data_IF_927105838094
#
_entry.id   IF_927105838094
#
_cell.length_a   1.000
_cell.length_b   1.000
_cell.length_c   1.000
_cell.angle_alpha   90.00
_cell.angle_beta   90.00
_cell.angle_gamma   90.00
#
_symmetry.space_group_name_H-M   'P 1'
#
loop_
_entity.id
_entity.type
_entity.pdbx_description
1 polymer ?
#
# COMPACT_ATOMS: atom_id res chain seq x y z
N UNK A 1 11.60 8.64 -8.77
CA UNK A 1 10.64 9.81 -8.54
C UNK A 1 11.37 11.16 -7.17
N UNK A 2 10.63 11.86 -6.72
CA UNK A 2 11.28 13.01 -5.73
C UNK A 2 9.95 13.19 -4.68
N UNK A 3 10.48 12.43 -4.10
CA UNK A 3 9.76 12.68 -2.56
C UNK A 3 9.63 14.36 -2.10
N UNK A 4 8.22 14.63 -1.71
CA UNK A 4 8.31 15.79 -1.30
C UNK A 4 7.80 15.97 0.34
N UNK A 5 8.54 16.89 1.31
CA UNK A 5 7.93 16.57 2.40
C UNK A 5 7.08 17.53 2.79
N UNK A 6 6.15 16.72 3.81
CA UNK A 6 4.92 17.86 4.19
C UNK A 6 4.66 17.62 5.53
N UNK A 7 4.63 18.48 6.30
CA UNK A 7 4.59 18.44 8.16
C UNK A 7 3.17 17.81 8.31
N UNK A 8 2.17 17.85 7.61
CA UNK A 8 0.70 17.41 8.17
C UNK A 8 0.19 16.07 7.27
N UNK A 9 1.07 15.39 5.92
CA UNK A 9 0.98 13.88 5.81
C UNK A 9 1.61 13.69 6.50
N UNK A 10 2.96 13.85 7.46
CA UNK A 10 3.54 13.49 8.71
C UNK A 10 3.12 13.61 10.17
N UNK A 11 2.20 14.57 10.34
CA UNK A 11 1.10 13.94 11.78
C UNK A 11 0.15 12.85 10.99
N UNK A 12 -0.40 13.28 9.96
CA UNK A 12 -1.36 11.72 9.41
C UNK A 12 -0.59 10.42 9.73
N UNK A 13 0.36 10.40 8.96
CA UNK A 13 1.18 9.26 8.99
C UNK A 13 1.65 8.75 10.57
N UNK A 14 2.09 9.79 11.43
CA UNK A 14 1.89 9.42 13.29
C UNK A 14 0.17 8.93 13.52
N UNK A 15 -0.69 9.25 13.22
CA UNK A 15 -2.03 8.92 13.45
C UNK A 15 -2.21 7.85 12.94
N UNK A 16 -1.97 7.57 11.47
CA UNK A 16 -2.56 5.97 10.86
C UNK A 16 -1.30 4.74 11.25
N UNK A 17 -1.06 4.53 12.46
CA UNK A 17 -0.11 3.71 12.98
C UNK A 17 -1.44 3.85 14.08
N UNK A 18 -1.83 2.73 14.70
CA UNK A 18 -2.79 2.58 15.59
C UNK A 18 -3.15 1.38 15.80
N UNK A 19 -2.73 0.71 17.47
CA UNK A 19 -3.28 -1.00 17.99
C UNK A 19 -4.60 -0.48 18.46
N UNK A 20 -5.36 -1.24 17.68
CA UNK A 20 -7.00 -1.61 18.68
C UNK A 20 -7.47 -2.74 18.71
N UNK A 21 -6.65 -3.20 19.95
CA UNK A 21 -7.19 -5.23 20.39
C UNK A 21 -6.60 -5.70 19.69
N UNK A 22 -7.22 -6.57 19.17
CA UNK A 22 -6.26 -7.84 18.52
C UNK A 22 -5.72 -7.71 17.25
N UNK A 23 -5.77 -6.13 17.08
CA UNK A 23 -5.54 -5.97 15.37
C UNK A 23 -4.38 -4.38 15.26
N UNK A 24 -3.96 -4.08 14.69
CA UNK A 24 -2.67 -2.78 14.33
C UNK A 24 -3.09 -2.70 12.36
N UNK A 25 -3.69 -1.15 12.60
CA UNK A 25 -3.31 -0.72 11.35
C UNK A 25 -1.72 0.32 10.99
N UNK A 26 -1.11 0.22 10.32
CA UNK A 26 -0.14 0.64 9.65
C UNK A 26 -0.40 1.61 8.34
N UNK A 27 -0.48 2.82 8.09
CA UNK A 27 -0.82 3.44 7.01
C UNK A 27 0.58 4.33 6.82
N UNK A 28 0.76 4.98 5.41
CA UNK A 28 1.57 5.54 5.12
C UNK A 28 1.11 6.97 4.12
N UNK A 29 1.08 8.05 3.98
CA UNK A 29 0.59 8.93 2.88
C UNK A 29 1.97 9.33 2.41
N UNK A 30 2.62 9.53 1.64
CA UNK A 30 3.93 10.04 0.85
C UNK A 30 3.30 10.98 -0.39
N UNK A 31 4.23 12.06 -0.93
CA UNK A 31 3.79 12.71 -1.95
C UNK A 31 5.18 12.87 -2.66
N UNK A 32 4.92 12.69 -3.92
CA UNK A 32 6.10 12.55 -4.93
C UNK A 32 5.67 13.21 -6.15
N UNK A 33 6.94 14.11 -6.46
CA UNK A 33 7.04 15.07 -8.13
C UNK A 33 7.06 13.88 -8.75
N UNK A 34 6.63 13.71 -10.07
CA UNK A 34 7.03 13.26 -11.19
C UNK A 34 8.24 13.48 -12.48
N UNK A 35 8.97 14.06 -11.57
CA UNK A 35 10.58 14.33 -11.99
C UNK A 35 11.21 13.00 -12.12
N UNK A 36 11.86 12.86 -13.14
CA UNK A 36 12.49 12.10 -13.47
C UNK A 36 14.14 11.98 -13.18
N UNK A 37 15.04 11.30 -12.03
CA UNK A 37 15.80 11.32 -10.94
C UNK A 37 16.90 10.92 -10.66
N UNK A 38 18.23 10.69 -11.34
CA UNK A 38 18.62 9.95 -10.81
C UNK A 38 18.67 8.11 -11.57
N UNK A 39 18.58 7.13 -11.12
CA UNK A 39 18.13 5.59 -11.40
C UNK A 39 17.02 5.57 -12.01
N UNK A 40 15.84 6.53 -12.25
CA UNK A 40 15.10 6.50 -12.53
C UNK A 40 14.83 6.76 -14.35
N UNK A 41 15.87 7.54 -14.51
CA UNK A 41 16.34 7.62 -15.91
C UNK A 41 16.95 6.17 -16.92
N UNK A 42 17.27 5.39 -16.06
CA UNK A 42 17.49 3.58 -16.40
C UNK A 42 16.18 2.99 -16.44
N UNK A 43 15.37 2.99 -15.62
CA UNK A 43 14.09 2.43 -15.52
C UNK A 43 13.62 2.61 -16.94
N UNK A 44 12.92 4.12 -16.74
CA UNK A 44 12.60 4.85 -17.96
C UNK A 44 13.03 4.51 -19.64
N UNK A 45 14.37 4.13 -19.60
CA UNK A 45 15.06 3.73 -20.88
C UNK A 45 15.02 2.34 -21.38
N UNK A 46 14.64 1.72 -20.05
CA UNK A 46 13.86 0.13 -20.54
C UNK A 46 12.92 0.22 -20.82
N UNK A 47 11.85 0.52 -20.24
CA UNK A 47 10.54 0.91 -20.45
C UNK A 47 10.56 1.32 -22.05
N UNK A 48 11.08 2.36 -22.21
CA UNK A 48 10.64 3.19 -23.18
C UNK A 48 11.10 2.75 -24.90
N UNK A 49 12.22 1.36 -24.25
CA UNK A 49 12.64 0.82 -25.03
C UNK A 49 12.01 -0.44 -25.61
N UNK A 50 10.86 -1.02 -24.83
CA UNK A 50 9.45 -1.57 -25.09
C UNK A 50 8.16 -0.86 -26.31
N UNK A 51 8.81 0.60 -26.09
CA UNK A 51 7.32 1.15 -26.93
C UNK A 51 7.36 3.05 -26.81
N UNK A 52 6.21 3.56 -27.10
CA UNK A 52 6.05 4.70 -27.13
C UNK A 52 5.69 5.07 -25.59
N UNK A 53 6.28 6.24 -24.74
CA UNK A 53 5.92 6.52 -23.53
C UNK A 53 4.59 6.92 -23.67
N UNK A 54 4.03 7.48 -24.76
CA UNK A 54 1.93 7.92 -24.45
C UNK A 54 1.41 6.52 -25.11
N UNK A 55 2.18 5.54 -25.41
CA UNK A 55 1.26 4.56 -25.52
C UNK A 55 0.81 3.77 -24.98
N UNK A 56 -0.56 3.69 -25.13
CA UNK A 56 -1.81 2.88 -23.78
C UNK A 56 -1.08 1.44 -23.57
N UNK A 57 -1.24 1.11 -22.70
CA UNK A 57 -0.97 -0.28 -22.02
C UNK A 57 -2.21 -0.76 -21.24
N UNK A 58 -2.95 -1.19 -21.23
CA UNK A 58 -3.76 -2.59 -20.66
C UNK A 58 -3.83 -2.39 -19.31
N UNK A 59 -4.35 -2.30 -18.13
CA UNK A 59 -3.86 -2.76 -16.59
C UNK A 59 -4.89 -4.06 -16.11
N UNK A 60 -4.88 -4.09 -15.32
CA UNK A 60 -6.12 -5.43 -14.76
C UNK A 60 -7.06 -4.14 -14.16
N UNK A 61 -8.29 -5.01 -14.57
CA UNK A 61 -9.43 -4.39 -13.87
C UNK A 61 -9.29 -4.19 -12.51
N UNK A 62 -10.37 -3.86 -11.86
CA UNK A 62 -10.06 -3.04 -10.63
C UNK A 62 -10.72 -4.98 -9.55
N UNK A 63 -10.28 -5.53 -8.85
CA UNK A 63 -10.92 -6.72 -7.88
C UNK A 63 -12.14 -6.94 -7.82
N UNK A 64 -12.47 -5.58 -7.24
CA UNK A 64 -14.27 -5.50 -6.64
C UNK A 64 -15.50 -5.48 -7.91
N UNK A 65 -14.51 -5.57 -9.54
CA UNK A 65 -15.61 -4.82 -10.41
C UNK A 65 -15.27 -6.55 -11.20
N UNK A 66 -15.15 -7.39 -11.05
CA UNK A 66 -15.04 -8.67 -11.87
C UNK A 66 -16.20 -9.17 -12.10
N UNK A 67 -17.24 -8.68 -11.73
CA UNK A 67 -18.51 -9.14 -11.76
C UNK A 67 -19.58 -8.48 -13.15
N UNK A 68 -18.76 -7.63 -13.75
CA UNK A 68 -19.12 -6.59 -15.22
C UNK A 68 -18.39 -7.58 -16.46
N UNK A 69 -18.82 -8.58 -17.29
CA UNK A 69 -17.93 -9.30 -18.13
C UNK A 69 -18.03 -7.96 -19.50
N UNK A 70 -18.37 -6.76 -19.59
CA UNK A 70 -18.61 -6.10 -20.65
C UNK A 70 -18.19 -4.89 -20.81
N UNK A 71 -16.86 -4.58 -20.42
CA UNK A 71 -16.25 -2.73 -19.93
C UNK A 71 -15.60 -3.10 -21.10
N UNK A 72 -15.17 -1.95 -22.09
CA UNK A 72 -14.13 -2.16 -22.92
C UNK A 72 -12.47 -2.37 -22.21
N UNK A 73 -11.99 -3.04 -22.93
CA UNK A 73 -10.36 -3.02 -22.02
C UNK A 73 -9.77 -1.21 -21.88
N UNK A 74 -10.18 -0.88 -23.45
CA UNK A 74 -9.62 0.61 -22.74
C UNK A 74 -9.73 1.44 -21.52
N UNK A 75 -11.00 1.20 -20.91
CA UNK A 75 -11.25 2.16 -19.49
C UNK A 75 -10.04 1.69 -18.56
N UNK A 76 -9.64 0.64 -18.88
CA UNK A 76 -8.75 0.78 -17.85
C UNK A 76 -6.85 0.95 -18.14
N UNK A 77 -7.06 1.19 -19.41
CA UNK A 77 -5.96 1.58 -19.62
C UNK A 77 -5.07 2.75 -18.98
N UNK A 78 -3.55 2.75 -19.34
CA UNK A 78 -2.91 4.11 -18.84
C UNK A 78 -1.97 4.04 -19.90
N UNK A 79 -0.68 5.41 -19.88
CA UNK A 79 0.32 5.57 -20.55
C UNK A 79 1.44 4.56 -20.33
N UNK A 80 2.06 4.37 -21.11
CA UNK A 80 3.32 3.82 -20.38
C UNK A 80 4.50 4.41 -19.62
N UNK A 81 4.05 5.50 -20.09
CA UNK A 81 4.88 6.96 -19.04
C UNK A 81 4.11 6.83 -17.29
N UNK A 82 2.77 6.61 -17.54
CA UNK A 82 2.14 6.37 -16.46
C UNK A 82 2.51 5.28 -15.61
N UNK A 83 2.39 4.38 -16.45
CA UNK A 83 2.97 2.94 -15.43
C UNK A 83 4.27 3.02 -15.12
N UNK A 84 5.24 3.50 -15.60
CA UNK A 84 6.72 3.85 -15.39
C UNK A 84 6.37 4.64 -13.74
N UNK A 85 5.98 5.82 -13.82
CA UNK A 85 5.58 6.61 -12.51
C UNK A 85 4.92 5.87 -11.48
N UNK A 86 4.07 4.92 -12.05
CA UNK A 86 3.69 4.13 -10.45
C UNK A 86 4.61 3.23 -9.93
N UNK A 87 5.24 2.54 -11.06
CA UNK A 87 6.44 0.90 -10.81
C UNK A 87 7.83 2.36 -9.77
N UNK A 88 8.30 3.31 -10.15
CA UNK A 88 8.89 4.99 -9.83
C UNK A 88 8.90 4.97 -8.60
N UNK A 89 7.42 5.15 -8.37
CA UNK A 89 6.89 5.67 -7.19
C UNK A 89 7.00 4.17 -5.91
N UNK A 90 6.74 2.96 -6.07
CA UNK A 90 6.72 1.91 -5.28
C UNK A 90 8.18 1.63 -5.14
N UNK A 91 9.26 1.59 -5.94
CA UNK A 91 10.23 2.03 -5.72
C UNK A 91 10.70 2.71 -4.82
N UNK A 92 10.45 4.13 -4.94
CA UNK A 92 11.01 5.14 -3.81
C UNK A 92 10.45 5.27 -2.43
N UNK A 93 9.28 4.21 -2.50
CA UNK A 93 8.76 4.17 -0.94
C UNK A 93 8.83 2.96 -0.13
N UNK A 94 9.35 1.88 -0.86
CA UNK A 94 10.07 0.45 -0.13
C UNK A 94 11.18 0.49 -0.79
N UNK A 95 12.13 1.04 -1.25
CA UNK A 95 14.01 0.64 -0.54
C UNK A 95 14.02 0.94 0.30
N UNK A 96 15.43 0.20 0.54
CA UNK A 96 16.13 -0.74 0.51
C UNK A 96 15.11 -2.14 0.48
N UNK A 97 14.20 -2.27 0.78
CA UNK A 97 14.03 -3.75 1.27
C UNK A 97 13.07 -4.42 -0.10
N UNK A 98 12.53 -3.50 -1.00
CA UNK A 98 12.00 -4.49 -2.27
C UNK A 98 12.01 -3.51 -3.54
N UNK A 99 12.37 -4.49 -4.71
CA UNK A 99 12.45 -4.01 -6.03
C UNK A 99 11.10 -4.31 -6.83
N UNK A 100 10.76 -3.13 -7.52
CA UNK A 100 9.77 -3.11 -8.38
C UNK A 100 9.94 -2.93 -9.61
N UNK A 101 11.41 -3.14 -10.17
CA UNK A 101 11.54 -2.40 -11.75
C UNK A 101 11.36 -3.34 -13.02
N UNK A 102 10.91 -4.49 -12.37
CA UNK A 102 10.11 -5.77 -13.64
C UNK A 102 8.70 -5.80 -13.24
N UNK A 103 8.22 -5.03 -12.28
CA UNK A 103 6.59 -4.98 -12.22
C UNK A 103 6.01 -4.65 -13.46
N UNK A 104 4.89 -5.51 -13.47
CA UNK A 104 3.70 -5.45 -15.04
C UNK A 104 2.66 -4.70 -14.88
N UNK A 105 2.17 -4.67 -15.97
CA UNK A 105 1.41 -3.59 -16.38
C UNK A 105 -0.11 -4.33 -15.01
N UNK A 106 -0.19 -6.10 -15.65
CA UNK A 106 -1.57 -6.92 -14.93
C UNK A 106 -1.33 -6.75 -13.31
N UNK A 107 -0.40 -6.56 -12.75
CA UNK A 107 -0.32 -5.76 -11.13
C UNK A 107 -0.81 -4.87 -10.47
N UNK A 108 -1.21 -3.55 -11.67
CA UNK A 108 -1.86 -2.78 -11.21
C UNK A 108 -3.33 -2.67 -12.10
N UNK A 109 -3.73 -1.83 -11.74
CA UNK A 109 -4.90 -1.65 -11.58
C UNK A 109 -5.89 0.05 -11.84
N UNK A 110 -6.46 0.37 -12.84
CA UNK A 110 -7.24 1.96 -12.83
C UNK A 110 -8.38 2.13 -12.07
N UNK A 111 -8.31 2.87 -10.84
CA UNK A 111 -9.78 2.11 -10.44
C UNK A 111 -10.58 3.47 -10.90
N UNK A 112 -11.90 3.08 -10.61
CA UNK A 112 -13.19 3.71 -10.94
C UNK A 112 -13.21 5.02 -10.48
N UNK A 113 -13.28 5.55 -9.51
CA UNK A 113 -13.29 7.09 -9.18
C UNK A 113 -12.06 7.44 -7.85
N UNK A 114 -11.89 8.49 -7.41
CA UNK A 114 -11.28 8.90 -6.55
C UNK A 114 -12.76 8.38 -5.36
N UNK A 115 -14.06 9.02 -5.89
CA UNK A 115 -14.99 8.77 -4.81
C UNK A 115 -15.09 7.24 -4.19
N UNK A 116 -14.89 6.02 -5.23
CA UNK A 116 -14.66 4.41 -4.90
C UNK A 116 -13.54 4.34 -4.26
N UNK A 117 -12.29 4.72 -4.29
CA UNK A 117 -11.38 4.66 -3.31
C UNK A 117 -11.49 5.22 -1.98
N UNK A 118 -12.54 6.24 -1.87
CA UNK A 118 -12.20 7.14 -0.62
C UNK A 118 -13.15 6.36 0.22
N UNK A 119 -14.66 6.00 -0.29
CA UNK A 119 -15.54 4.77 0.32
C UNK A 119 -14.92 3.89 0.73
N UNK A 120 -14.13 2.98 0.17
CA UNK A 120 -13.45 1.82 0.03
C UNK A 120 -12.47 2.16 1.60
N UNK A 121 -11.23 3.63 1.58
CA UNK A 121 -10.68 3.71 2.51
C UNK A 121 -11.38 3.79 3.87
N UNK A 122 -12.28 4.67 3.92
CA UNK A 122 -13.30 5.01 4.85
C UNK A 122 -13.50 3.63 5.60
N UNK A 123 -14.60 2.91 4.93
CA UNK A 123 -15.05 1.87 5.25
C UNK A 123 -14.16 0.39 5.72
N UNK A 124 -12.84 0.65 5.45
CA UNK A 124 -11.77 -0.83 5.77
C UNK A 124 -11.17 -0.13 7.05
N UNK A 125 -10.93 1.15 7.13
CA UNK A 125 -10.44 2.07 8.38
C UNK A 125 -11.49 1.95 9.78
N UNK A 126 -12.76 2.64 8.96
CA UNK A 126 -13.69 2.42 9.87
C UNK A 126 -14.18 1.19 11.03
N UNK A 127 -14.13 -0.17 10.08
CA UNK A 127 -14.34 -1.48 10.63
C UNK A 127 -13.20 -2.01 11.33
N UNK A 128 -11.86 -1.09 11.90
CA UNK A 128 -11.10 -1.70 12.34
C UNK A 128 -10.79 -0.80 13.62
N UNK A 129 -10.84 0.79 13.28
CA UNK A 129 -10.75 1.72 14.21
C UNK A 129 -11.81 2.18 15.02
N UNK A 130 -13.03 1.75 14.49
CA UNK A 130 -14.66 2.73 14.73
C UNK A 130 -14.68 3.46 15.40
N UNK A 131 -15.10 4.14 16.62
CA UNK A 131 -15.28 5.31 17.16
C UNK A 131 -14.01 6.56 16.42
N UNK A 132 -12.77 5.37 16.73
CA UNK A 132 -11.86 6.26 16.58
C UNK A 132 -11.36 7.40 15.28
N UNK A 133 -11.92 6.43 14.29
CA UNK A 133 -12.36 6.65 13.05
C UNK A 133 -12.64 8.32 12.42
N UNK A 134 -13.79 8.15 13.98
CA UNK A 134 -15.08 9.19 13.33
C UNK A 134 -15.24 10.20 14.81
N UNK A 135 -13.39 10.13 16.01
CA UNK A 135 -13.85 10.40 16.96
C UNK A 135 -13.82 11.96 16.46
N UNK A 136 -14.76 12.79 17.59
CA UNK A 136 -15.33 14.01 17.68
C UNK A 136 -14.48 14.92 18.04
N UNK A 137 -13.84 14.84 19.36
CA UNK A 137 -12.58 15.43 20.08
C UNK A 137 -11.68 16.26 18.99
N UNK A 138 -11.19 15.89 17.95
CA UNK A 138 -10.40 16.22 16.89
C UNK A 138 -11.58 16.76 15.88
N UNK A 139 -11.48 18.40 15.90
CA UNK A 139 -12.68 18.88 14.94
C UNK A 139 -12.27 18.33 13.81
N UNK A 140 -13.22 17.23 13.06
CA UNK A 140 -13.67 16.63 12.39
C UNK A 140 -12.88 15.23 12.26
N UNK A 141 -12.46 14.35 13.04
CA UNK A 141 -11.96 13.66 13.54
C UNK A 141 -11.02 13.05 12.19
N UNK A 142 -10.59 11.85 12.70
CA UNK A 142 -9.16 11.21 11.75
C UNK A 142 -9.68 11.49 10.29
N UNK A 143 -10.72 11.00 10.15
CA UNK A 143 -11.07 10.92 8.62
C UNK A 143 -11.22 12.36 7.82
N UNK A 144 -11.87 13.31 8.28
CA UNK A 144 -12.16 14.62 7.92
C UNK A 144 -10.78 15.48 7.76
N UNK A 145 -9.94 15.32 8.89
CA UNK A 145 -8.29 15.53 8.94
C UNK A 145 -7.41 15.07 7.57
N UNK A 146 -7.74 13.35 7.49
CA UNK A 146 -7.29 13.14 6.38
C UNK A 146 -7.71 13.28 4.91
N UNK A 147 -9.11 13.25 4.69
CA UNK A 147 -9.60 13.70 3.17
C UNK A 147 -9.40 15.15 3.12
N UNK A 148 -9.26 16.11 4.18
CA UNK A 148 -9.15 17.85 3.93
C UNK A 148 -7.18 17.64 3.61
N UNK A 149 -6.43 16.97 4.55
CA UNK A 149 -5.19 17.10 3.97
C UNK A 149 -4.29 16.46 2.83
N UNK A 150 -5.04 14.98 2.25
CA UNK A 150 -5.39 14.54 1.16
C UNK A 150 -5.27 15.77 0.09
N UNK A 151 -6.62 16.25 0.13
CA UNK A 151 -7.16 16.95 -0.72
C UNK A 151 -6.04 18.47 -1.50
N UNK A 152 -5.71 19.03 0.00
CA UNK A 152 -4.88 20.17 -0.08
C UNK A 152 -3.52 19.62 -0.61
N UNK A 153 -2.98 18.68 -0.73
CA UNK A 153 -1.73 18.58 -1.08
C UNK A 153 -2.08 17.73 -2.70
N UNK A 154 -3.18 17.46 -2.84
CA UNK A 154 -2.84 16.32 -4.56
C UNK A 154 -3.95 16.99 -5.09
N UNK A 155 -4.98 18.07 -4.88
CA UNK A 155 -6.53 18.21 -5.46
C UNK A 155 -7.24 16.80 -6.12
N UNK A 156 -7.80 16.57 -5.33
CA UNK A 156 -8.93 15.09 -5.77
C UNK A 156 -9.20 15.42 -7.39
N UNK A 157 -9.93 16.42 -7.46
CA UNK A 157 -10.77 16.90 -8.72
C UNK A 157 -9.95 16.18 -9.94
N UNK A 158 -8.65 16.41 -9.75
CA UNK A 158 -7.77 16.43 -10.87
C UNK A 158 -7.29 15.09 -11.08
N UNK A 159 -7.48 14.00 -9.87
CA UNK A 159 -6.93 12.90 -10.02
C UNK A 159 -7.18 11.82 -11.03
N UNK A 160 -6.42 11.33 -11.40
CA UNK A 160 -6.78 9.52 -11.60
C UNK A 160 -6.37 9.04 -10.69
N UNK A 161 -6.53 7.66 -10.50
CA UNK A 161 -6.62 6.66 -9.48
C UNK A 161 -5.99 5.66 -9.70
N UNK A 162 -5.04 5.05 -9.16
CA UNK A 162 -4.21 3.47 -9.35
C UNK A 162 -4.34 2.43 -8.30
N UNK A 163 -4.52 1.02 -8.39
CA UNK A 163 -3.96 0.57 -7.58
C UNK A 163 -2.58 -0.65 -7.98
N UNK A 164 -1.66 -0.71 -6.36
CA UNK A 164 -1.02 -1.82 -7.06
C UNK A 164 -1.44 -2.86 -6.27
N UNK A 165 -2.01 -4.12 -7.29
CA UNK A 165 -2.61 -5.76 -6.57
C UNK A 165 -1.34 -6.40 -6.94
N UNK A 166 -0.11 -6.67 -6.08
CA UNK A 166 0.58 -7.88 -6.42
C UNK A 166 0.66 -9.08 -6.59
N UNK A 167 0.79 -10.24 -7.04
CA UNK A 167 0.73 -11.53 -7.12
C UNK A 167 1.37 -11.58 -5.51
N UNK A 168 0.63 -12.85 -4.76
CA UNK A 168 1.46 -13.29 -3.39
C UNK A 168 2.82 -13.57 -3.25
N UNK A 169 3.56 -13.93 -4.54
CA UNK A 169 5.12 -13.91 -4.59
C UNK A 169 6.06 -12.27 -4.55
N UNK A 170 4.98 -11.47 -4.90
CA UNK A 170 5.49 -10.07 -5.12
C UNK A 170 5.05 -9.51 -3.66
N UNK A 171 4.08 -9.63 -2.85
CA UNK A 171 3.41 -8.65 -1.71
C UNK A 171 4.45 -8.55 -0.59
N UNK A 172 4.48 -6.84 -0.64
CA UNK A 172 5.07 -6.48 0.64
C UNK A 172 4.69 -6.71 1.76
N UNK A 173 3.06 -7.50 1.72
CA UNK A 173 2.27 -7.42 3.00
C UNK A 173 1.61 -8.67 2.76
N UNK A 174 2.79 -9.90 2.34
CA UNK A 174 2.02 -10.75 2.18
C UNK A 174 2.37 -11.79 3.42
N UNK A 175 2.51 -11.55 4.57
CA UNK A 175 2.69 -11.70 5.88
C UNK A 175 1.59 -12.51 6.69
N UNK A 176 1.60 -13.42 7.27
CA UNK A 176 0.15 -14.26 7.90
C UNK A 176 -0.17 -13.14 9.24
N UNK A 177 -1.26 -13.15 8.76
CA UNK A 177 -2.12 -12.47 9.60
C UNK A 177 -2.83 -11.52 8.94
N UNK A 178 -2.28 -10.53 7.96
CA UNK A 178 -2.77 -9.32 6.83
C UNK A 178 -4.39 -9.62 6.39
N UNK A 179 -4.80 -8.93 7.33
CA UNK A 179 -6.85 -8.72 7.01
C UNK A 179 -6.98 -7.62 5.33
N UNK A 180 -6.78 -6.96 5.79
CA UNK A 180 -6.57 -6.02 4.06
C UNK A 180 -5.38 -5.45 3.86
N UNK A 181 -4.99 -5.53 3.01
CA UNK A 181 -3.70 -4.36 2.79
C UNK A 181 -4.26 -2.97 1.28
N UNK A 182 -4.00 -2.13 1.22
CA UNK A 182 -3.89 -1.69 -0.32
C UNK A 182 -2.80 -0.56 -0.89
N UNK A 183 -2.55 -0.42 -2.14
CA UNK A 183 -1.52 0.31 -2.01
C UNK A 183 -2.38 1.19 -3.28
N UNK A 184 -2.60 2.74 -2.73
CA UNK A 184 -2.98 3.61 -3.57
C UNK A 184 -2.56 4.71 -4.30
N UNK A 185 -2.46 4.81 -5.65
CA UNK A 185 -1.93 5.98 -6.07
C UNK A 185 -2.97 7.51 -6.45
N UNK A 186 -2.97 8.73 -6.15
CA UNK A 186 -3.79 9.39 -6.55
C UNK A 186 -2.83 10.68 -7.53
N UNK A 187 -2.70 10.39 -9.05
CA UNK A 187 -1.91 11.10 -9.88
C UNK A 187 -2.78 12.33 -10.53
N UNK A 188 -2.46 13.32 -10.06
CA UNK A 188 -2.16 14.64 -10.71
C UNK A 188 -1.44 15.11 -11.81
N UNK A 189 -1.89 14.65 -13.05
CA UNK A 189 -1.43 15.34 -14.52
C UNK A 189 -1.08 16.67 -14.15
N UNK A 190 -2.03 17.51 -13.85
CA UNK A 190 -1.64 18.65 -13.86
C UNK A 190 -0.26 19.47 -12.82
N UNK A 191 -0.20 18.99 -11.54
CA UNK A 191 0.73 19.25 -10.77
C UNK A 191 1.72 17.94 -11.17
N UNK A 192 1.56 17.29 -11.56
CA UNK A 192 2.83 16.38 -12.02
C UNK A 192 3.35 15.86 -11.14
N UNK A 193 2.45 15.11 -9.98
CA UNK A 193 2.37 14.97 -8.59
C UNK A 193 1.73 13.86 -8.14
N UNK A 194 2.15 12.51 -7.82
CA UNK A 194 1.48 11.67 -7.01
C UNK A 194 1.63 11.66 -6.01
N UNK A 195 0.67 11.65 -5.05
CA UNK A 195 0.34 10.71 -3.61
C UNK A 195 -0.22 9.57 -3.67
N UNK A 196 0.96 9.00 -2.90
CA UNK A 196 0.70 7.71 -2.59
C UNK A 196 0.10 7.29 -1.17
N UNK A 197 -0.57 6.26 -1.36
CA UNK A 197 -1.51 6.21 0.26
C UNK A 197 -1.36 4.20 0.30
N UNK A 198 -0.29 3.46 0.92
CA UNK A 198 -0.51 2.32 1.08
C UNK A 198 -0.46 2.26 2.71
N UNK A 199 -1.24 1.30 2.82
CA UNK A 199 -2.17 0.98 4.56
C UNK A 199 -2.44 -0.28 4.43
N UNK A 200 -2.11 -1.65 5.63
CA UNK A 200 -2.38 -2.60 6.11
C UNK A 200 -3.03 -2.76 7.05
N UNK A 201 -3.98 -3.86 7.75
CA UNK A 201 -4.04 -4.09 8.80
C UNK A 201 -3.85 -5.15 9.17
N UNK A 202 -3.77 -5.70 10.02
CA UNK A 202 -2.87 -7.53 10.32
C UNK A 202 -3.51 -7.37 11.96
N UNK A 203 -3.96 -8.69 12.27
CA UNK A 203 -4.15 -9.46 13.23
C UNK A 203 -3.06 -9.53 14.55
N UNK A 204 -3.07 -9.38 15.42
CA UNK A 204 -1.97 -9.34 16.37
C UNK A 204 -2.22 -10.78 17.34
N UNK A 205 -3.04 -11.13 16.94
CA UNK A 205 -3.05 -12.99 17.61
C UNK A 205 -2.41 -14.26 17.05
N UNK A 206 -1.33 -13.64 16.28
CA UNK A 206 -0.47 -14.57 15.75
C UNK A 206 0.81 -14.71 16.37
N UNK A 207 1.17 -13.70 17.28
CA UNK A 207 2.43 -13.92 18.41
C UNK A 207 2.45 -14.97 19.14
N UNK A 208 1.04 -15.19 19.57
CA UNK A 208 0.86 -15.97 21.03
C UNK A 208 1.10 -17.45 20.72
N UNK A 209 1.87 -18.06 19.39
CA UNK A 209 2.37 -19.78 19.31
C UNK A 209 3.29 -19.68 19.56
N UNK A 210 4.63 -19.24 20.49
CA UNK A 210 5.81 -19.32 20.34
C UNK A 210 6.33 -19.57 21.90
N UNK A 211 5.18 -19.98 22.72
CA UNK A 211 5.18 -20.39 23.68
C UNK A 211 5.17 -22.03 24.36
N UNK A 212 6.35 -22.30 24.62
CA UNK A 212 6.76 -23.82 25.06
C UNK A 212 6.45 -25.18 24.73
N UNK A 213 7.12 -25.42 23.58
CA UNK A 213 7.55 -27.08 24.21
C UNK A 213 8.90 -27.57 24.80
N UNK A 214 8.96 -27.65 26.17
CA UNK A 214 10.26 -27.58 26.73
C UNK A 214 10.85 -28.94 26.39
N UNK A 215 11.65 -29.27 26.25
CA UNK A 215 12.78 -30.38 25.76
C UNK A 215 12.63 -31.52 27.01
N UNK A 216 11.63 -32.71 26.73
CA UNK A 216 12.13 -33.72 28.15
C UNK A 216 13.55 -33.79 28.54
N UNK A 217 13.66 -33.30 29.86
CA UNK A 217 15.03 -34.17 30.48
C UNK A 217 15.14 -35.73 30.56
N UNK A 218 15.89 -35.43 29.67
CA UNK A 218 16.68 -37.32 29.87
C UNK A 218 16.87 -37.37 31.35
N UNK A 219 16.88 -38.03 31.81
CA UNK A 219 17.26 -38.69 32.86
C UNK A 219 18.28 -39.86 32.94
N UNK A 220 19.48 -38.85 32.90
CA UNK A 220 20.88 -39.82 32.88
C UNK A 220 20.89 -40.59 34.10
N UNK A 221 21.78 -41.73 34.10
CA UNK A 221 21.64 -42.67 35.07
C UNK A 221 22.89 -42.20 35.92
N UNK A 222 22.77 -42.23 37.44
CA UNK A 222 23.65 -42.28 38.52
C UNK A 222 23.47 -43.81 39.31
N UNK A 223 24.89 -44.53 39.08
CA UNK A 223 24.95 -46.03 39.37
C UNK A 223 24.91 -45.44 41.16
N UNK A 224 23.96 -46.02 41.91
CA UNK A 224 24.09 -47.02 43.13
C UNK A 224 25.28 -48.17 43.30
N UNK A 225 26.45 -47.85 43.44
CA UNK A 225 27.22 -49.31 44.08
C UNK A 225 27.12 -49.45 45.49
N UNK A 226 26.08 -50.05 46.18
CA UNK A 226 26.29 -49.90 47.59
C UNK A 226 26.65 -51.69 48.18
N UNK A 227 28.18 -52.27 47.78
CA UNK A 227 28.84 -53.64 48.98
C UNK A 227 27.95 -53.19 50.32
N UNK A 228 27.32 -54.16 50.96
CA UNK A 228 27.44 -54.32 52.21
C UNK A 228 26.59 -55.38 52.40
#
# INVERSE_FOLDING_TARGET
>A
MKFLENSKLEAINSALTIENGDCCVIGRLESYSCKMAGDDKRLFKTLSHEGDPNELTVLSPPQTMMSSIRENPLNYACSRKTLYYLISTLNASFRPDYDFSNAKSDEFSREPSVNYVSNFINSSLGAVLGERYNRWDIAGGLSSLLWTTINEEINLDDCHVYSYNPDLDSDPYGDEGCLWSFNFFLYNRRMKRILFFTCKAQSSSLDDKSIHEDPIDEFEFESFNTNL
#
